data_IF_060159302931
#
_entry.id   IF_060159302931
#
_cell.length_a   1.000
_cell.length_b   1.000
_cell.length_c   1.000
_cell.angle_alpha   90.00
_cell.angle_beta   90.00
_cell.angle_gamma   90.00
#
_symmetry.space_group_name_H-M   'P 1'
#
loop_
_entity.id
_entity.type
_entity.pdbx_description
1 polymer ?
#
# COMPACT_ATOMS: atom_id res chain seq x y z
N UNK A 1 10.93 -10.96 40.30
CA UNK A 1 10.07 -11.60 39.27
C UNK A 1 12.02 -11.58 38.54
N UNK A 2 12.44 -12.86 38.11
CA UNK A 2 13.20 -13.08 37.34
C UNK A 2 12.53 -12.79 35.75
N UNK A 3 13.58 -11.80 35.30
CA UNK A 3 13.05 -11.56 33.49
C UNK A 3 13.42 -12.71 32.68
N UNK A 4 13.15 -13.91 32.70
CA UNK A 4 12.87 -15.03 31.64
C UNK A 4 13.01 -14.39 30.59
N UNK A 5 14.36 -14.33 29.94
CA UNK A 5 14.58 -13.82 28.43
C UNK A 5 13.85 -14.10 27.59
N UNK A 6 13.29 -13.57 26.57
CA UNK A 6 12.01 -13.87 25.37
C UNK A 6 13.51 -14.95 24.53
N UNK A 7 13.12 -15.92 24.54
CA UNK A 7 13.70 -16.65 23.75
C UNK A 7 13.11 -16.76 22.73
N UNK A 8 13.42 -16.31 21.53
CA UNK A 8 13.07 -16.47 20.15
C UNK A 8 13.28 -17.88 19.71
N UNK A 9 11.91 -18.45 19.45
CA UNK A 9 12.33 -19.89 18.68
C UNK A 9 12.81 -20.08 17.31
N UNK A 10 13.24 -18.80 16.68
CA UNK A 10 13.73 -18.80 15.35
C UNK A 10 15.13 -18.57 15.25
N UNK A 11 15.76 -18.22 16.13
CA UNK A 11 16.97 -17.61 16.32
C UNK A 11 17.57 -19.06 16.13
N UNK A 12 17.18 -20.61 16.83
CA UNK A 12 18.02 -21.20 16.17
C UNK A 12 17.59 -22.22 15.16
N UNK A 13 16.99 -21.79 13.87
CA UNK A 13 17.12 -22.32 13.16
C UNK A 13 17.63 -21.95 11.75
N UNK A 14 18.56 -22.96 11.21
CA UNK A 14 19.60 -22.67 9.93
C UNK A 14 18.75 -22.76 8.88
N UNK A 15 18.05 -21.59 8.48
CA UNK A 15 17.55 -21.16 7.09
C UNK A 15 18.42 -21.43 5.69
N UNK A 16 19.90 -21.03 6.04
CA UNK A 16 20.91 -21.20 4.75
C UNK A 16 20.83 -22.89 4.85
N UNK A 17 20.56 -24.06 5.91
CA UNK A 17 20.76 -25.13 5.63
C UNK A 17 19.09 -25.60 5.51
N UNK A 18 18.15 -25.19 5.88
CA UNK A 18 16.58 -25.41 5.17
C UNK A 18 17.01 -25.60 3.55
N UNK A 19 16.90 -23.62 3.08
CA UNK A 19 16.79 -23.91 1.67
C UNK A 19 17.57 -24.58 0.68
N UNK A 20 18.97 -25.46 1.49
CA UNK A 20 19.81 -26.26 0.92
C UNK A 20 19.19 -27.23 0.81
N UNK A 21 18.75 -28.33 1.48
CA UNK A 21 18.27 -29.68 2.18
C UNK A 21 16.84 -29.37 1.59
N UNK A 22 16.04 -28.27 0.94
CA UNK A 22 15.27 -28.32 0.15
C UNK A 22 14.68 -29.18 -1.21
N UNK A 23 14.26 -30.32 -0.97
CA UNK A 23 13.89 -31.08 -2.71
C UNK A 23 12.85 -31.19 -3.25
N UNK A 24 11.62 -30.66 -2.85
CA UNK A 24 10.39 -30.40 -3.30
C UNK A 24 9.94 -29.27 -3.94
N UNK A 25 9.61 -28.93 -4.75
CA UNK A 25 9.47 -27.82 -5.91
C UNK A 25 9.15 -26.36 -4.92
N UNK A 26 7.49 -27.12 -4.25
CA UNK A 26 7.05 -26.09 -3.37
C UNK A 26 7.93 -25.41 -2.40
N UNK A 27 8.37 -26.23 -1.80
CA UNK A 27 9.44 -26.29 -0.48
C UNK A 27 10.40 -24.76 -1.29
N UNK A 28 11.45 -25.54 -2.07
CA UNK A 28 11.89 -24.74 -3.25
C UNK A 28 11.57 -23.18 -3.62
N UNK A 29 10.64 -22.96 -3.75
CA UNK A 29 9.54 -21.94 -4.07
C UNK A 29 9.54 -20.76 -2.45
N UNK A 30 8.75 -21.85 -1.32
CA UNK A 30 8.72 -20.97 -0.14
C UNK A 30 9.72 -20.47 0.59
N UNK A 31 10.70 -21.55 0.26
CA UNK A 31 12.22 -20.98 0.98
C UNK A 31 12.98 -20.06 0.00
N UNK A 32 12.59 -19.57 -1.35
CA UNK A 32 13.41 -18.92 -2.17
C UNK A 32 12.28 -17.14 -1.79
N UNK A 33 11.22 -17.70 -1.01
CA UNK A 33 10.51 -16.12 -0.60
C UNK A 33 11.07 -15.99 0.73
N UNK A 34 10.92 -16.91 1.45
CA UNK A 34 11.90 -16.81 2.94
C UNK A 34 13.09 -15.97 2.87
N UNK A 35 13.92 -16.15 1.99
CA UNK A 35 15.16 -15.73 2.30
C UNK A 35 15.46 -14.71 1.39
N UNK A 36 14.05 -14.09 0.39
CA UNK A 36 13.89 -13.33 -0.19
C UNK A 36 13.22 -11.78 1.05
N UNK A 37 12.47 -12.31 2.28
CA UNK A 37 12.14 -11.30 3.14
C UNK A 37 13.30 -11.24 4.36
N UNK A 38 13.86 -11.98 4.33
CA UNK A 38 15.11 -12.09 5.32
C UNK A 38 16.40 -11.12 4.96
N UNK A 39 16.41 -10.69 3.61
CA UNK A 39 17.23 -9.71 3.06
C UNK A 39 16.48 -8.60 2.29
N UNK A 40 14.91 -8.35 2.80
CA UNK A 40 14.42 -7.49 2.44
C UNK A 40 14.85 -6.04 2.94
N UNK A 41 14.78 -5.04 2.48
CA UNK A 41 15.29 -3.42 2.67
C UNK A 41 14.47 -2.33 2.51
N UNK A 42 14.06 -1.50 2.86
CA UNK A 42 13.50 -0.48 2.50
C UNK A 42 13.50 0.16 1.13
N UNK A 43 15.39 -0.28 0.46
CA UNK A 43 16.04 -0.02 -1.08
C UNK A 43 16.22 -0.58 -1.60
N UNK A 44 15.56 -1.54 -1.37
CA UNK A 44 15.98 -2.88 -2.52
C UNK A 44 15.52 -2.63 -4.02
N UNK A 45 14.69 -1.79 -4.09
CA UNK A 45 13.58 -1.05 -5.28
C UNK A 45 12.45 -2.38 -5.55
N UNK A 46 11.82 -2.69 -4.27
CA UNK A 46 10.21 -2.69 -4.27
C UNK A 46 9.42 -2.10 -3.41
N UNK A 47 8.24 -2.12 -3.56
CA UNK A 47 7.19 -1.52 -2.03
C UNK A 47 7.52 0.39 -2.75
N UNK A 48 7.32 0.63 -1.71
CA UNK A 48 7.26 2.19 -1.42
C UNK A 48 8.51 2.70 -2.87
N UNK A 49 8.47 4.00 -3.09
CA UNK A 49 9.37 4.13 -4.09
C UNK A 49 9.61 6.21 -3.96
N UNK A 50 10.93 6.48 -4.32
CA UNK A 50 10.98 8.02 -4.26
C UNK A 50 10.24 8.77 -3.09
N UNK A 51 9.29 9.77 -3.30
CA UNK A 51 8.91 10.59 -2.60
C UNK A 51 8.33 9.45 -1.15
N UNK A 52 7.68 9.24 -1.29
CA UNK A 52 6.77 8.10 -0.26
C UNK A 52 7.65 7.53 0.57
N UNK A 53 9.10 6.71 -0.25
CA UNK A 53 9.96 6.01 0.94
C UNK A 53 10.50 7.11 1.49
N UNK A 54 11.77 8.36 1.01
CA UNK A 54 11.62 9.12 1.76
C UNK A 54 10.80 9.94 2.71
N UNK A 55 10.01 9.96 2.99
CA UNK A 55 8.77 10.62 3.77
C UNK A 55 8.68 9.17 4.66
N UNK A 56 8.64 8.18 4.01
CA UNK A 56 8.08 7.03 5.54
C UNK A 56 9.57 7.20 6.28
N UNK A 57 10.64 7.87 5.73
CA UNK A 57 12.06 7.67 6.66
C UNK A 57 12.10 8.65 7.53
N UNK A 58 11.30 10.50 7.17
CA UNK A 58 11.24 11.24 7.62
C UNK A 58 9.49 11.82 7.56
N UNK A 59 8.79 11.82 8.40
CA UNK A 59 7.78 12.07 8.41
C UNK A 59 7.55 13.43 8.40
N UNK A 60 6.40 14.14 7.92
CA UNK A 60 6.54 15.46 8.21
C UNK A 60 5.76 15.76 9.75
N UNK A 61 6.42 16.58 10.30
CA UNK A 61 6.43 16.82 12.11
C UNK A 61 5.01 18.11 11.69
N UNK A 62 4.44 18.65 10.84
CA UNK A 62 3.51 19.49 11.05
C UNK A 62 2.02 18.81 11.17
N UNK A 63 1.22 19.56 11.79
CA UNK A 63 -0.43 18.68 11.99
C UNK A 63 -0.89 18.66 10.20
N UNK A 64 -1.83 17.66 10.39
CA UNK A 64 -2.84 17.42 9.38
C UNK A 64 -3.98 18.46 8.92
N UNK A 65 -3.81 19.52 8.53
CA UNK A 65 -4.41 20.65 8.58
C UNK A 65 -5.17 20.70 6.61
N UNK A 66 -6.62 21.43 6.65
CA UNK A 66 -6.95 21.77 5.52
C UNK A 66 -7.72 23.16 5.72
N UNK A 67 -6.75 24.31 5.02
CA UNK A 67 -7.35 25.48 5.46
C UNK A 67 -7.85 25.78 4.19
N UNK A 68 -8.43 25.58 3.26
CA UNK A 68 -9.62 26.08 1.93
C UNK A 68 -10.37 25.05 2.03
N UNK A 69 -11.60 25.43 2.31
CA UNK A 69 -13.07 25.02 2.72
C UNK A 69 -13.28 24.08 1.30
N UNK A 70 -13.21 24.68 0.14
CA UNK A 70 -13.29 24.23 -1.22
C UNK A 70 -12.49 22.87 -1.13
N UNK A 71 -11.69 22.83 -1.02
CA UNK A 71 -10.80 21.26 -0.28
C UNK A 71 -11.27 20.08 0.60
N UNK A 72 -11.92 21.04 1.74
CA UNK A 72 -12.29 20.38 2.93
C UNK A 72 -14.02 19.58 2.40
N UNK A 73 -14.50 20.57 1.28
CA UNK A 73 -16.01 20.21 0.84
C UNK A 73 -15.77 19.13 0.29
N UNK A 74 -14.19 19.14 -0.67
CA UNK A 74 -13.97 17.91 -1.91
C UNK A 74 -13.61 17.08 -1.43
N UNK A 75 -12.75 17.29 -0.44
CA UNK A 75 -12.54 15.85 0.98
C UNK A 75 -13.59 14.74 1.20
N UNK A 76 -14.83 15.74 1.62
CA UNK A 76 -15.68 15.14 2.32
C UNK A 76 -16.68 14.54 1.09
N UNK A 77 -16.84 15.02 -0.10
CA UNK A 77 -17.65 14.65 -0.85
C UNK A 77 -16.65 12.88 -1.55
N UNK A 78 -15.19 13.60 -1.66
CA UNK A 78 -14.75 11.87 -2.08
C UNK A 78 -14.87 10.60 -1.10
N UNK A 79 -15.06 11.19 -0.01
CA UNK A 79 -15.28 9.92 1.26
C UNK A 79 -16.66 9.67 1.04
N UNK A 80 -17.80 10.64 1.42
CA UNK A 80 -19.27 10.18 0.86
C UNK A 80 -19.49 9.74 -0.42
N UNK A 81 -18.35 9.50 -1.58
CA UNK A 81 -18.65 9.29 -2.80
C UNK A 81 -17.87 7.73 -2.89
N UNK A 82 -17.63 7.17 -2.04
CA UNK A 82 -15.99 6.40 -2.15
C UNK A 82 -16.55 5.03 -2.81
N UNK A 83 -17.75 4.20 -3.30
CA UNK A 83 -18.45 3.24 -4.12
C UNK A 83 -18.99 3.80 -5.16
N UNK A 84 -18.98 5.83 -5.72
CA UNK A 84 -19.73 6.33 -6.53
C UNK A 84 -18.64 6.11 -8.42
N UNK A 85 -18.78 6.04 -9.07
CA UNK A 85 -17.96 6.43 -10.04
C UNK A 85 -17.51 7.96 -10.74
N UNK A 86 -16.42 8.18 -10.69
CA UNK A 86 -15.52 9.69 -11.14
C UNK A 86 -16.75 10.40 -11.67
N UNK A 87 -17.54 9.93 -12.44
CA UNK A 87 -18.35 10.70 -13.25
C UNK A 87 -19.47 11.46 -12.31
N UNK A 88 -19.47 10.35 -11.53
CA UNK A 88 -20.52 11.39 -10.50
C UNK A 88 -20.00 12.20 -9.14
N UNK A 89 -18.55 11.72 -8.62
CA UNK A 89 -18.10 13.02 -8.37
C UNK A 89 -17.97 14.50 -9.30
N UNK A 90 -17.57 14.62 -10.56
CA UNK A 90 -17.61 15.59 -11.57
C UNK A 90 -18.76 16.25 -11.91
N UNK A 91 -20.18 15.49 -11.57
CA UNK A 91 -21.65 15.94 -11.77
C UNK A 91 -21.88 16.75 -10.70
N UNK A 92 -21.26 16.50 -9.31
CA UNK A 92 -21.84 17.13 -8.23
C UNK A 92 -20.32 18.34 -8.29
N UNK A 93 -19.43 18.30 -8.71
CA UNK A 93 -18.26 19.29 -8.67
C UNK A 93 -18.96 20.52 -9.67
N UNK A 94 -19.53 19.76 -10.62
CA UNK A 94 -19.88 20.90 -11.60
C UNK A 94 -21.41 21.41 -11.34
N UNK A 95 -22.07 20.98 -10.66
CA UNK A 95 -23.58 21.57 -9.80
C UNK A 95 -23.19 22.65 -8.82
N UNK A 96 -22.29 22.18 -7.83
CA UNK A 96 -21.69 23.76 -7.20
C UNK A 96 -21.02 24.40 -7.93
N UNK A 97 -20.31 24.35 -8.73
CA UNK A 97 -19.96 25.37 -9.50
C UNK A 97 -20.89 26.10 -10.21
N UNK A 98 -22.26 25.88 -10.31
CA UNK A 98 -23.42 26.66 -10.57
C UNK A 98 -23.84 27.04 -9.74
N UNK A 99 -24.02 26.90 -8.15
CA UNK A 99 -24.68 27.31 -7.44
C UNK A 99 -23.74 28.39 -7.05
N UNK A 100 -22.42 28.32 -6.57
CA UNK A 100 -21.10 28.98 -6.33
C UNK A 100 -20.48 29.00 -7.45
N UNK A 101 -20.65 29.99 -8.47
CA UNK A 101 -18.98 30.50 -9.52
C UNK A 101 -17.72 30.60 -9.20
N UNK A 102 -17.73 31.03 -7.67
CA UNK A 102 -16.61 31.67 -6.92
C UNK A 102 -16.01 30.44 -6.62
N UNK A 103 -16.27 29.30 -6.58
CA UNK A 103 -15.83 28.12 -5.80
C UNK A 103 -15.04 27.34 -6.49
N UNK A 104 -13.76 27.15 -6.28
CA UNK A 104 -12.75 26.45 -6.30
C UNK A 104 -12.86 24.95 -6.63
N UNK A 105 -13.65 23.79 -6.47
CA UNK A 105 -13.69 22.76 -6.24
C UNK A 105 -12.99 21.69 -6.83
N UNK A 106 -11.75 20.99 -6.11
CA UNK A 106 -10.96 20.21 -7.12
C UNK A 106 -11.38 19.40 -7.58
N UNK A 107 -11.01 18.77 -8.88
CA UNK A 107 -10.98 17.45 -9.53
C UNK A 107 -10.80 16.09 -8.47
N UNK A 108 -11.45 15.15 -8.75
CA UNK A 108 -10.80 13.98 -8.27
C UNK A 108 -9.75 13.23 -8.02
N UNK A 109 -8.79 13.70 -9.39
CA UNK A 109 -7.00 13.55 -9.18
C UNK A 109 -6.68 14.76 -8.36
N UNK A 110 -7.15 15.77 -8.48
CA UNK A 110 -6.32 16.92 -7.09
C UNK A 110 -6.85 16.34 -5.62
N UNK A 111 -7.84 15.89 -5.50
CA UNK A 111 -8.33 15.43 -4.15
C UNK A 111 -7.46 14.28 -3.74
N UNK A 112 -7.06 13.15 -4.33
CA UNK A 112 -6.59 12.22 -4.16
C UNK A 112 -5.30 12.62 -4.21
N UNK A 113 -4.72 13.56 -4.81
CA UNK A 113 -3.12 13.89 -4.64
C UNK A 113 -3.14 14.72 -3.60
N UNK A 114 -4.05 15.57 -2.79
CA UNK A 114 -4.42 16.10 -1.36
C UNK A 114 -4.16 15.83 -0.49
N UNK A 115 -4.94 14.40 -0.72
CA UNK A 115 -5.13 13.40 0.49
C UNK A 115 -3.79 12.94 0.41
N UNK A 116 -2.94 12.56 -0.13
CA UNK A 116 -1.38 11.90 -0.44
C UNK A 116 -0.92 12.78 0.59
N UNK A 117 -0.91 14.10 -0.05
CA UNK A 117 0.02 15.08 0.19
C UNK A 117 0.18 14.92 1.94
N UNK A 118 -1.10 15.55 2.10
CA UNK A 118 -1.54 15.34 4.06
C UNK A 118 -0.98 14.56 4.35
N UNK A 119 -1.56 13.00 4.06
CA UNK A 119 -1.33 12.12 4.94
C UNK A 119 -0.09 11.36 4.70
N UNK A 120 0.85 11.27 3.57
CA UNK A 120 2.22 10.80 3.23
C UNK A 120 1.58 9.28 2.78
N UNK A 121 0.32 8.92 2.59
CA UNK A 121 -0.41 7.66 2.87
C UNK A 121 -0.06 7.44 1.08
N UNK A 122 0.69 6.62 0.46
CA UNK A 122 -0.04 5.87 -0.87
C UNK A 122 -0.58 4.16 -0.78
N UNK A 123 -1.06 4.05 -2.22
CA UNK A 123 -0.91 2.58 -2.09
C UNK A 123 0.14 2.01 -3.38
N UNK A 124 0.52 0.65 -2.60
CA UNK A 124 1.79 0.14 -3.36
C UNK A 124 0.67 -1.01 -4.40
N UNK A 125 1.13 -1.16 -5.57
CA UNK A 125 0.37 -1.87 -6.51
C UNK A 125 0.97 -2.93 -7.38
N UNK A 126 0.63 -4.28 -6.68
CA UNK A 126 1.24 -5.38 -7.01
C UNK A 126 0.78 -6.37 -8.04
N UNK A 127 1.06 -6.87 -9.22
CA UNK A 127 0.43 -7.69 -9.72
C UNK A 127 0.05 -8.99 -9.79
N UNK A 128 -1.15 -9.35 -9.63
CA UNK A 128 -1.49 -10.81 -9.36
C UNK A 128 -2.41 -11.58 -10.04
N UNK A 129 -2.32 -12.90 -9.87
CA UNK A 129 -3.23 -13.53 -10.88
C UNK A 129 -4.65 -13.60 -11.03
N UNK A 130 -5.38 -13.94 -11.97
CA UNK A 130 -7.10 -13.36 -11.79
C UNK A 130 -8.01 -14.78 -11.10
N UNK A 131 -7.12 -15.88 -10.70
CA UNK A 131 -7.65 -17.01 -10.08
C UNK A 131 -7.29 -17.42 -9.01
N UNK A 132 -6.04 -17.37 -8.94
CA UNK A 132 -5.56 -18.27 -7.44
C UNK A 132 -5.12 -16.70 -6.46
N UNK A 133 -5.34 -15.87 -6.82
CA UNK A 133 -4.93 -15.08 -6.12
C UNK A 133 -3.51 -14.16 -5.75
N UNK A 134 -2.33 -15.18 -6.60
CA UNK A 134 -0.97 -15.29 -6.20
C UNK A 134 -0.91 -13.78 -6.71
N UNK A 135 0.58 -12.73 -6.03
CA UNK A 135 1.20 -11.95 -6.65
C UNK A 135 2.28 -12.39 -7.77
N UNK A 136 2.84 -11.69 -8.52
CA UNK A 136 3.79 -12.02 -9.38
C UNK A 136 4.91 -11.22 -8.67
N UNK A 137 5.56 -11.32 -7.66
CA UNK A 137 6.29 -10.41 -6.60
C UNK A 137 7.59 -11.21 -6.42
N UNK A 138 8.55 -10.93 -5.72
CA UNK A 138 9.73 -11.77 -5.58
C UNK A 138 10.39 -12.79 -6.87
N UNK A 139 10.56 -13.87 -5.82
CA UNK A 139 10.36 -15.10 -6.90
C UNK A 139 9.85 -15.39 -8.47
N UNK A 140 8.50 -14.57 -8.43
CA UNK A 140 7.35 -14.49 -8.85
C UNK A 140 7.45 -13.14 -10.22
N UNK A 141 8.22 -12.51 -9.75
CA UNK A 141 7.79 -11.17 -10.62
C UNK A 141 8.12 -11.31 -11.94
N UNK A 142 8.75 -12.38 -12.51
CA UNK A 142 9.23 -12.06 -13.62
C UNK A 142 8.57 -13.23 -14.82
N UNK A 143 7.23 -13.96 -14.04
CA UNK A 143 6.63 -15.14 -14.51
C UNK A 143 5.39 -14.39 -15.63
N UNK A 144 5.46 -14.64 -16.91
CA UNK A 144 4.49 -14.41 -17.59
C UNK A 144 2.87 -14.99 -17.58
N UNK A 145 3.14 -16.13 -16.50
CA UNK A 145 1.85 -17.31 -16.02
C UNK A 145 1.99 -17.64 -14.79
N UNK A 146 0.94 -17.61 -14.16
CA UNK A 146 0.86 -18.08 -12.67
C UNK A 146 1.13 -19.84 -12.28
N UNK A 147 1.97 -19.88 -11.39
CA UNK A 147 2.20 -21.31 -11.02
C UNK A 147 1.42 -22.35 -10.55
N UNK A 148 0.48 -21.77 -10.44
CA UNK A 148 -0.79 -22.60 -9.30
C UNK A 148 -2.07 -23.11 -10.42
N UNK A 149 -1.77 -22.08 -11.72
CA UNK A 149 -2.88 -22.13 -12.34
C UNK A 149 -2.81 -22.04 -13.70
N UNK A 150 -1.62 -21.41 -14.57
CA UNK A 150 -1.48 -20.92 -15.67
C UNK A 150 -2.17 -20.00 -16.18
N UNK A 151 -2.99 -19.56 -15.15
CA UNK A 151 -3.62 -18.38 -15.78
C UNK A 151 -2.66 -17.10 -16.59
N UNK A 152 -2.50 -16.59 -17.51
CA UNK A 152 -1.89 -15.11 -17.95
C UNK A 152 -1.97 -14.28 -17.28
N UNK A 153 -0.36 -13.59 -16.92
CA UNK A 153 -0.16 -12.55 -16.00
C UNK A 153 -0.89 -11.49 -16.37
N UNK A 154 -0.99 -10.72 -17.82
CA UNK A 154 -0.90 -10.03 -19.00
C UNK A 154 -2.51 -9.76 -19.81
N UNK A 155 -2.50 -8.90 -19.87
CA UNK A 155 -4.02 -8.89 -20.45
C UNK A 155 -3.23 -9.15 -22.38
N UNK A 156 -4.13 -10.54 -23.05
CA UNK A 156 -3.30 -10.77 -24.16
C UNK A 156 -4.09 -9.76 -25.49
N UNK A 157 -5.12 -9.25 -25.44
CA UNK A 157 -5.52 -8.02 -26.42
C UNK A 157 -4.87 -6.85 -26.10
N UNK A 158 -4.29 -6.51 -25.18
CA UNK A 158 -3.89 -5.12 -24.78
C UNK A 158 -2.13 -5.48 -25.29
N UNK A 159 -1.58 -6.56 -25.09
CA UNK A 159 -0.34 -6.88 -25.62
C UNK A 159 -0.39 -7.13 -27.07
N UNK A 160 -1.58 -8.09 -27.75
CA UNK A 160 -1.25 -7.63 -28.93
C UNK A 160 -1.46 -6.65 -29.72
N UNK A 161 -2.45 -5.80 -29.20
CA UNK A 161 -2.44 -4.24 -30.01
C UNK A 161 -1.28 -3.70 -29.92
N UNK A 162 -0.61 -4.00 -28.78
CA UNK A 162 0.62 -3.20 -28.79
C UNK A 162 1.72 -3.90 -29.85
N UNK A 163 1.86 -5.10 -30.28
CA UNK A 163 2.56 -5.72 -30.75
C UNK A 163 3.85 -5.93 -29.51
N UNK A 164 3.13 -6.48 -29.03
CA UNK A 164 4.23 -6.95 -27.43
C UNK A 164 4.72 -5.95 -26.75
N UNK A 165 4.86 -4.98 -26.90
CA UNK A 165 5.23 -3.31 -26.17
C UNK A 165 4.78 -2.87 -25.02
N UNK A 166 3.80 -3.38 -25.23
CA UNK A 166 2.67 -3.03 -23.52
C UNK A 166 2.12 -3.86 -22.47
N UNK A 167 2.79 -4.55 -21.82
CA UNK A 167 2.88 -5.50 -20.56
C UNK A 167 1.59 -5.00 -19.61
N UNK A 168 0.17 -5.38 -19.66
CA UNK A 168 -0.91 -5.11 -18.66
C UNK A 168 -1.50 -5.60 -18.42
N UNK A 169 -0.66 -5.86 -16.52
CA UNK A 169 -1.71 -6.63 -15.93
C UNK A 169 -3.09 -7.07 -16.00
N UNK A 170 -3.49 -8.34 -15.94
CA UNK A 170 -5.19 -8.49 -15.73
C UNK A 170 -5.63 -8.06 -14.75
N UNK A 171 -5.29 -8.56 -13.97
CA UNK A 171 -5.77 -8.09 -12.11
C UNK A 171 -4.36 -7.54 -10.99
N UNK A 172 -4.71 -6.38 -10.26
CA UNK A 172 -4.02 -5.84 -9.44
C UNK A 172 -4.39 -5.92 -7.52
N UNK A 173 -3.16 -6.05 -6.93
CA UNK A 173 -3.63 -6.05 -5.77
C UNK A 173 -2.92 -4.49 -5.28
N UNK A 174 -3.87 -4.10 -3.93
CA UNK A 174 -3.33 -2.80 -3.44
C UNK A 174 -3.11 -3.17 -2.18
N UNK A 175 -1.77 -2.74 -1.94
CA UNK A 175 -1.50 -2.51 -0.56
C UNK A 175 -1.26 -1.11 0.00
N UNK A 176 -2.35 -0.86 1.20
CA UNK A 176 -1.72 0.74 1.85
C UNK A 176 -0.91 0.01 3.04
N UNK A 177 0.13 0.73 2.85
CA UNK A 177 1.29 0.38 3.92
C UNK A 177 1.35 0.80 5.32
N UNK A 178 1.34 0.37 6.07
CA UNK A 178 0.76 0.20 7.61
C UNK A 178 1.78 1.52 7.88
N UNK A 179 3.13 1.66 7.74
CA UNK A 179 4.02 2.75 8.52
C UNK A 179 3.77 4.17 7.95
N UNK A 180 3.47 5.06 6.83
CA UNK A 180 2.25 5.87 6.46
C UNK A 180 1.35 6.16 7.38
N UNK A 181 0.70 5.33 7.78
CA UNK A 181 -0.84 5.13 8.00
C UNK A 181 -0.81 5.81 9.84
N UNK A 182 0.43 4.74 10.57
CA UNK A 182 0.92 4.86 12.10
C UNK A 182 1.28 6.64 11.99
N UNK A 183 2.22 7.32 10.77
CA UNK A 183 3.07 8.54 11.01
C UNK A 183 1.52 9.40 10.77
N UNK A 184 0.85 9.02 9.87
CA UNK A 184 -0.27 9.96 9.68
C UNK A 184 -1.10 10.18 11.30
N UNK A 185 -1.67 9.22 12.06
CA UNK A 185 -1.99 9.03 12.93
C UNK A 185 -1.06 9.48 14.15
N UNK A 186 -0.04 9.24 14.49
CA UNK A 186 0.52 10.13 15.37
C UNK A 186 0.78 11.37 15.45
N UNK A 187 0.71 12.00 13.92
CA UNK A 187 0.43 13.73 13.82
C UNK A 187 -0.16 14.39 14.41
N UNK A 188 -1.49 13.87 14.37
CA UNK A 188 -2.76 14.48 14.80
C UNK A 188 -2.84 14.29 16.70
N UNK A 189 -3.34 15.07 17.17
CA UNK A 189 -2.93 14.90 18.51
C UNK A 189 -4.01 14.10 19.40
N UNK A 190 -5.00 14.10 19.00
CA UNK A 190 -5.66 13.23 19.63
C UNK A 190 -6.01 12.09 19.38
N UNK A 191 -5.65 11.25 18.14
CA UNK A 191 -5.14 10.34 17.79
C UNK A 191 -4.15 9.38 18.45
N UNK A 192 -2.78 10.69 18.40
CA UNK A 192 -2.10 10.70 19.30
C UNK A 192 -2.30 9.98 20.83
N UNK A 193 -3.03 11.12 21.60
CA UNK A 193 -3.01 10.37 22.74
C UNK A 193 -4.20 9.14 22.63
N UNK A 194 -4.81 8.50 21.97
CA UNK A 194 -5.55 7.30 21.60
C UNK A 194 -4.57 6.34 21.11
N UNK A 195 -3.48 6.36 20.72
CA UNK A 195 -2.06 5.50 20.53
C UNK A 195 -1.45 5.09 21.78
N UNK A 196 -1.39 5.85 22.94
CA UNK A 196 -0.52 5.62 23.69
C UNK A 196 -1.35 5.15 24.90
N UNK A 197 -2.90 4.72 24.80
CA UNK A 197 -3.59 3.96 25.44
C UNK A 197 -2.96 2.95 26.09
N UNK A 198 -2.18 1.36 25.37
CA UNK A 198 -2.08 0.61 25.54
C UNK A 198 -0.57 0.43 26.68
N UNK A 199 -0.09 1.76 26.29
CA UNK A 199 1.35 1.92 27.45
C UNK A 199 0.50 2.33 28.62
N UNK A 200 0.08 3.64 28.66
CA UNK A 200 -0.48 4.35 29.85
C UNK A 200 -1.35 2.92 30.49
N UNK A 201 -1.97 2.21 30.14
CA UNK A 201 -2.68 0.85 31.01
C UNK A 201 -1.29 -0.22 31.30
N UNK A 202 -0.71 -0.69 30.94
CA UNK A 202 0.48 -1.56 31.47
C UNK A 202 1.14 -0.44 32.56
N UNK A 203 1.44 0.69 32.36
CA UNK A 203 1.88 1.08 33.05
C UNK A 203 1.53 0.94 34.62
N UNK A 204 0.15 0.89 34.87
CA UNK A 204 -1.29 0.70 36.09
C UNK A 204 -0.85 -0.66 36.94
N UNK A 205 -0.32 -1.51 36.08
CA UNK A 205 -0.05 -3.12 36.24
C UNK A 205 1.28 -3.11 37.17
#
# INVERSE_FOLDING_TARGET
MEDIPWRNPLNDVNVDYLFRSARIPNLQHDMSFICSLRRATLDDGVGLKGEDLVRLQDPPRFPCRIDNPCEELAISLFLALQHSSEAVYDHIRSAVQKCCPDSEVPSLYRVKKLIHELTGISSIVDHRCINSCVAFVGPYAGLDACPMCDELHYDQKKLAHSHGRKKVPRTVFQTIPIGPQLQALWRERGSAQHMSYRNERTQQI
#
